data_IF_428534011881
#
_entry.id   IF_428534011881
#
_cell.length_a   1.000
_cell.length_b   1.000
_cell.length_c   1.000
_cell.angle_alpha   90.00
_cell.angle_beta   90.00
_cell.angle_gamma   90.00
#
_symmetry.space_group_name_H-M   'P 1'
#
loop_
_entity.id
_entity.type
_entity.pdbx_description
1 polymer ?
#
# COMPACT_ATOMS: atom_id res chain seq x y z
N UNK A 1 -28.79 -49.35 14.09
CA UNK A 1 -29.23 -48.49 15.82
C UNK A 1 -29.77 -47.51 15.44
N UNK A 2 -31.17 -47.14 16.51
CA UNK A 2 -32.00 -46.12 15.53
C UNK A 2 -31.63 -45.01 15.50
N UNK A 3 -31.69 -44.82 14.02
CA UNK A 3 -31.68 -43.05 14.01
C UNK A 3 -32.41 -41.93 14.75
N UNK A 4 -33.28 -42.00 14.71
CA UNK A 4 -34.48 -41.51 16.13
C UNK A 4 -33.67 -40.99 17.23
N UNK A 5 -33.17 -42.20 17.84
CA UNK A 5 -32.36 -41.98 19.10
C UNK A 5 -31.33 -41.31 19.17
N UNK A 6 -30.84 -41.17 18.33
CA UNK A 6 -29.37 -40.93 17.88
C UNK A 6 -29.29 -39.24 17.54
N UNK A 7 -30.19 -38.83 16.63
CA UNK A 7 -30.77 -37.68 16.67
C UNK A 7 -30.82 -36.74 18.03
N UNK A 8 -31.93 -37.15 18.57
CA UNK A 8 -32.29 -36.74 20.27
C UNK A 8 -31.06 -36.91 20.77
N UNK A 9 -30.42 -37.46 21.15
CA UNK A 9 -29.09 -37.81 22.16
C UNK A 9 -27.99 -36.90 21.60
N UNK A 10 -28.02 -36.36 20.11
CA UNK A 10 -26.80 -35.19 19.49
C UNK A 10 -27.37 -33.84 19.66
N UNK A 11 -28.52 -33.68 19.89
CA UNK A 11 -29.47 -32.54 20.19
C UNK A 11 -29.45 -32.18 21.53
N UNK A 12 -29.72 -32.93 22.55
CA UNK A 12 -29.71 -33.26 23.87
C UNK A 12 -27.82 -32.69 24.50
N UNK A 13 -27.57 -33.16 23.72
CA UNK A 13 -25.31 -32.85 23.45
C UNK A 13 -25.51 -30.76 23.19
N UNK A 14 -25.72 -30.93 22.13
CA UNK A 14 -26.02 -29.89 21.57
C UNK A 14 -26.06 -28.43 22.38
N UNK A 15 -27.86 -29.00 22.81
CA UNK A 15 -28.40 -27.92 23.72
C UNK A 15 -27.44 -27.81 25.23
N UNK A 16 -26.54 -28.47 25.29
CA UNK A 16 -25.36 -28.25 26.94
C UNK A 16 -24.34 -27.54 26.12
N UNK A 17 -23.82 -28.02 24.97
CA UNK A 17 -22.87 -26.94 24.40
C UNK A 17 -23.08 -25.77 23.82
N UNK A 18 -24.01 -25.21 23.40
CA UNK A 18 -25.02 -24.48 22.76
C UNK A 18 -26.11 -23.37 23.67
N UNK A 19 -25.93 -23.81 24.90
CA UNK A 19 -27.46 -23.10 25.71
C UNK A 19 -27.68 -22.02 25.16
N UNK A 20 -26.99 -20.88 24.44
CA UNK A 20 -27.93 -19.33 24.30
C UNK A 20 -28.00 -19.42 22.79
N UNK A 21 -26.90 -20.31 21.87
CA UNK A 21 -27.21 -20.12 20.70
C UNK A 21 -27.49 -20.80 20.01
N UNK A 22 -28.43 -22.28 20.48
CA UNK A 22 -29.00 -22.93 19.67
C UNK A 22 -30.33 -22.70 19.68
N UNK A 23 -31.26 -21.98 18.51
CA UNK A 23 -32.71 -22.63 18.90
C UNK A 23 -33.33 -23.57 17.69
N UNK A 24 -34.26 -24.45 18.59
CA UNK A 24 -34.78 -25.41 17.92
C UNK A 24 -36.27 -24.97 17.53
N UNK A 25 -36.31 -25.65 16.07
CA UNK A 25 -37.81 -25.12 15.21
C UNK A 25 -38.10 -26.38 15.43
N UNK A 26 -37.67 -27.44 15.64
CA UNK A 26 -38.56 -28.73 15.49
C UNK A 26 -37.74 -29.57 15.74
N UNK A 27 -38.40 -30.90 16.15
CA UNK A 27 -37.52 -32.52 16.81
C UNK A 27 -36.23 -32.47 15.81
N UNK A 28 -36.36 -32.50 14.61
CA UNK A 28 -35.65 -32.31 12.92
C UNK A 28 -35.08 -31.27 12.52
N UNK A 29 -34.93 -30.03 12.81
CA UNK A 29 -34.64 -28.98 12.65
C UNK A 29 -34.28 -27.75 13.81
N UNK A 30 -33.22 -27.34 13.14
CA UNK A 30 -32.84 -26.12 14.44
C UNK A 30 -31.48 -25.22 13.26
N UNK A 31 -30.82 -24.38 14.73
CA UNK A 31 -30.43 -23.43 14.27
C UNK A 31 -29.49 -23.28 15.33
N UNK A 32 -28.09 -22.99 15.30
CA UNK A 32 -26.79 -22.52 15.91
C UNK A 32 -25.91 -21.16 15.02
N UNK A 33 -26.57 -20.56 15.85
CA UNK A 33 -25.77 -18.96 16.00
C UNK A 33 -24.41 -18.92 16.63
N UNK A 34 -23.47 -19.38 15.79
CA UNK A 34 -21.91 -19.15 15.87
C UNK A 34 -21.53 -17.72 16.02
N UNK A 35 -20.95 -17.33 16.93
CA UNK A 35 -20.36 -16.12 17.32
C UNK A 35 -18.87 -16.24 16.79
N UNK A 36 -18.36 -15.50 16.23
CA UNK A 36 -16.93 -15.33 15.23
C UNK A 36 -16.33 -15.13 16.85
N UNK A 37 -14.83 -15.31 17.16
CA UNK A 37 -13.96 -14.90 18.02
C UNK A 37 -12.57 -14.06 16.60
N UNK A 38 -12.84 -12.92 16.53
CA UNK A 38 -12.20 -11.73 16.34
C UNK A 38 -11.91 -10.49 16.88
N UNK A 39 -10.70 -9.97 16.74
CA UNK A 39 -10.24 -8.78 17.25
C UNK A 39 -10.60 -7.45 16.81
N UNK A 40 -12.33 -7.49 17.01
CA UNK A 40 -13.45 -6.44 16.30
C UNK A 40 -14.39 -6.10 17.85
N UNK A 41 -14.48 -4.70 18.03
CA UNK A 41 -15.39 -4.55 18.88
C UNK A 41 -16.78 -5.22 18.01
N UNK A 42 -17.55 -4.53 16.60
CA UNK A 42 -18.49 -5.40 16.52
C UNK A 42 -18.25 -7.09 16.79
N UNK A 43 -19.56 -7.10 17.28
CA UNK A 43 -19.70 -9.02 17.03
C UNK A 43 -19.94 -9.68 15.82
N UNK A 44 -19.16 -10.28 15.35
CA UNK A 44 -19.58 -11.33 13.88
C UNK A 44 -20.15 -12.77 14.03
N UNK A 45 -21.45 -12.95 13.73
CA UNK A 45 -21.71 -14.17 13.88
C UNK A 45 -22.20 -14.74 12.13
N UNK A 46 -22.39 -16.18 12.12
CA UNK A 46 -22.82 -17.28 10.96
C UNK A 46 -23.58 -18.04 12.27
N UNK A 47 -24.71 -18.40 11.38
CA UNK A 47 -25.86 -19.22 11.89
C UNK A 47 -25.91 -20.48 10.57
N UNK A 48 -25.55 -21.05 11.04
CA UNK A 48 -25.60 -22.16 10.54
C UNK A 48 -27.50 -22.89 11.01
N UNK A 49 -27.58 -23.48 9.87
CA UNK A 49 -29.63 -23.93 10.31
C UNK A 49 -29.04 -25.68 9.43
N UNK A 50 -29.60 -26.72 10.46
CA UNK A 50 -29.80 -28.25 10.23
C UNK A 50 -31.04 -28.70 10.05
N UNK A 51 -30.87 -29.68 8.88
CA UNK A 51 -32.54 -30.33 8.74
C UNK A 51 -31.79 -31.91 8.57
N UNK A 52 -32.23 -32.73 9.90
CA UNK A 52 -32.19 -34.32 9.57
C UNK A 52 -33.10 -34.58 8.63
N UNK A 53 -32.32 -35.43 7.91
CA UNK A 53 -33.08 -36.45 7.30
C UNK A 53 -33.41 -37.70 8.13
N UNK A 54 -34.17 -38.22 7.65
CA UNK A 54 -34.60 -39.53 8.56
C UNK A 54 -33.95 -40.50 8.92
N UNK A 55 -32.86 -40.76 8.04
CA UNK A 55 -31.34 -41.64 7.92
C UNK A 55 -30.31 -41.44 8.39
N UNK A 56 -30.19 -40.02 8.93
CA UNK A 56 -29.30 -39.01 9.48
C UNK A 56 -28.81 -40.41 11.08
N UNK A 57 -27.03 -40.44 11.34
CA UNK A 57 -26.60 -40.12 10.33
C UNK A 57 -25.70 -40.59 9.48
N UNK A 58 -26.51 -41.83 8.82
CA UNK A 58 -25.92 -42.54 7.79
C UNK A 58 -26.35 -41.70 6.12
N UNK A 59 -26.63 -40.46 6.22
CA UNK A 59 -26.66 -39.48 5.33
C UNK A 59 -26.61 -38.17 5.75
N UNK A 60 -26.05 -37.16 4.86
CA UNK A 60 -25.67 -36.29 5.08
C UNK A 60 -26.86 -35.09 5.76
N UNK A 61 -27.35 -34.24 6.06
CA UNK A 61 -27.71 -33.29 7.02
C UNK A 61 -28.48 -32.42 6.09
N UNK A 62 -29.28 -31.49 5.69
CA UNK A 62 -29.32 -30.55 4.62
C UNK A 62 -28.97 -29.62 5.88
N UNK A 63 -27.91 -28.53 5.14
CA UNK A 63 -27.41 -27.38 6.05
C UNK A 63 -27.28 -26.46 5.11
N UNK A 64 -27.52 -25.29 5.90
CA UNK A 64 -27.38 -24.14 4.93
C UNK A 64 -26.99 -22.77 6.14
N UNK A 65 -25.65 -22.12 5.64
CA UNK A 65 -25.19 -21.02 6.31
C UNK A 65 -25.77 -19.43 5.60
N UNK A 66 -26.16 -18.78 6.94
CA UNK A 66 -26.82 -17.40 6.72
C UNK A 66 -25.80 -16.20 7.61
N UNK A 67 -26.07 -15.21 7.16
CA UNK A 67 -25.52 -14.21 8.59
C UNK A 67 -26.17 -14.70 9.47
N UNK A 68 -25.66 -14.87 10.93
CA UNK A 68 -25.88 -14.62 11.89
C UNK A 68 -26.69 -12.90 12.97
N UNK A 69 -27.04 -13.74 13.38
CA UNK A 69 -27.75 -12.57 14.66
C UNK A 69 -26.76 -12.05 15.65
N UNK A 70 -26.65 -10.40 15.52
CA UNK A 70 -25.45 -9.54 16.46
C UNK A 70 -26.57 -9.01 17.49
N UNK A 71 -27.44 -9.28 17.47
CA UNK A 71 -28.95 -8.80 18.11
C UNK A 71 -28.79 -7.95 19.34
N UNK A 72 -27.55 -8.43 19.93
CA UNK A 72 -27.13 -7.61 21.15
C UNK A 72 -26.61 -6.13 20.94
N UNK A 73 -26.03 -6.10 20.10
CA UNK A 73 -24.78 -5.12 19.40
C UNK A 73 -25.29 -4.60 18.46
N UNK A 74 -26.49 -4.17 18.05
CA UNK A 74 -27.13 -3.53 16.70
C UNK A 74 -26.87 -2.09 16.70
N UNK A 75 -27.24 -1.32 18.48
CA UNK A 75 -26.87 -0.41 18.59
C UNK A 75 -25.66 0.16 18.89
N UNK A 76 -25.15 -0.76 19.14
CA UNK A 76 -23.53 -0.45 19.24
C UNK A 76 -22.81 -0.23 18.45
N UNK A 77 -22.84 -1.60 17.59
CA UNK A 77 -22.72 -1.16 16.12
C UNK A 77 -22.99 -0.43 14.82
N UNK A 78 -24.59 0.31 15.20
CA UNK A 78 -24.79 1.75 14.48
C UNK A 78 -24.08 2.62 15.56
N UNK A 79 -24.08 3.07 16.50
CA UNK A 79 -22.58 3.85 17.44
C UNK A 79 -21.07 4.02 16.53
N UNK A 80 -20.76 2.71 16.72
CA UNK A 80 -19.30 2.85 15.94
C UNK A 80 -19.61 3.07 14.75
N UNK A 81 -20.13 2.80 13.87
CA UNK A 81 -20.43 3.55 12.31
C UNK A 81 -20.76 4.92 12.26
N UNK A 82 -21.53 5.31 13.51
CA UNK A 82 -21.33 7.20 13.65
C UNK A 82 -20.70 7.66 14.02
N UNK A 83 -19.81 7.00 14.51
CA UNK A 83 -18.00 7.75 15.22
C UNK A 83 -17.50 7.27 13.77
N UNK A 84 -17.54 6.27 13.36
CA UNK A 84 -16.37 6.17 11.72
C UNK A 84 -16.90 6.95 11.23
N UNK A 85 -18.03 7.78 10.80
CA UNK A 85 -18.45 8.81 9.91
C UNK A 85 -17.92 9.97 10.15
N UNK A 86 -18.57 10.07 11.58
CA UNK A 86 -18.13 11.61 12.13
C UNK A 86 -16.71 12.26 12.35
N UNK A 87 -15.79 11.39 12.51
CA UNK A 87 -14.27 11.35 12.24
C UNK A 87 -13.69 11.12 11.07
N UNK A 88 -13.87 11.26 10.39
CA UNK A 88 -13.80 11.88 8.68
C UNK A 88 -13.36 12.94 8.12
N UNK A 89 -13.95 13.93 9.26
CA UNK A 89 -14.02 15.26 9.11
C UNK A 89 -12.45 16.02 9.54
N UNK A 90 -11.76 15.20 10.28
CA UNK A 90 -10.77 16.36 10.97
C UNK A 90 -9.42 15.55 9.88
N UNK A 91 -8.45 16.26 9.59
CA UNK A 91 -7.24 15.25 7.97
C UNK A 91 -6.17 15.43 8.52
N UNK A 92 -5.55 15.39 9.55
CA UNK A 92 -4.33 14.96 9.99
C UNK A 92 -3.87 13.43 10.59
N UNK A 93 -4.49 12.98 11.06
CA UNK A 93 -4.38 11.35 12.04
C UNK A 93 -5.03 10.55 11.00
N UNK A 94 -5.65 10.61 9.35
CA UNK A 94 -6.25 9.63 9.32
C UNK A 94 -5.72 8.41 8.62
N UNK A 95 -4.49 8.32 8.43
CA UNK A 95 -3.93 6.79 8.12
C UNK A 95 -3.69 5.84 9.03
N UNK A 96 -3.45 6.15 10.72
CA UNK A 96 -3.54 5.16 11.66
C UNK A 96 -4.86 4.89 11.97
N UNK A 97 -5.90 5.86 11.74
CA UNK A 97 -7.35 5.40 11.91
C UNK A 97 -7.93 5.23 10.95
N UNK A 98 -7.89 5.21 10.08
CA UNK A 98 -8.22 4.23 8.74
C UNK A 98 -7.89 2.88 9.28
N UNK A 99 -7.10 2.23 9.48
CA UNK A 99 -6.30 1.05 10.39
C UNK A 99 -7.34 0.48 10.96
N UNK A 100 -7.56 1.09 12.27
CA UNK A 100 -8.41 0.71 13.54
C UNK A 100 -10.21 0.68 12.81
N UNK A 101 -10.43 1.53 11.51
CA UNK A 101 -11.79 1.56 11.37
C UNK A 101 -11.95 0.30 10.39
N UNK A 102 -11.35 -0.22 9.80
CA UNK A 102 -10.99 -1.32 8.85
C UNK A 102 -11.33 -2.53 9.74
N UNK A 103 -11.09 -3.10 10.70
CA UNK A 103 -11.64 -4.36 10.98
C UNK A 103 -13.44 -4.59 11.49
N UNK A 104 -14.10 -2.87 12.02
CA UNK A 104 -15.23 -3.13 11.94
C UNK A 104 -16.14 -2.95 10.93
N UNK A 105 -15.60 -2.53 9.61
CA UNK A 105 -15.99 -2.47 8.78
C UNK A 105 -16.34 -4.06 7.72
N UNK A 106 -15.42 -5.00 8.13
CA UNK A 106 -15.64 -6.01 7.26
C UNK A 106 -16.52 -6.70 7.83
N UNK A 107 -17.49 -7.25 6.57
CA UNK A 107 -18.25 -7.69 6.74
C UNK A 107 -18.04 -9.82 5.63
N UNK A 108 -18.91 -10.43 6.06
CA UNK A 108 -18.98 -11.67 5.25
C UNK A 108 -20.15 -11.58 4.39
N UNK A 109 -19.76 -11.47 2.81
CA UNK A 109 -20.91 -10.91 1.72
C UNK A 109 -21.40 -12.59 1.68
N UNK A 110 -22.38 -12.04 0.77
CA UNK A 110 -23.19 -13.62 0.67
C UNK A 110 -22.79 -14.83 -0.69
N UNK A 111 -21.39 -14.17 -1.24
CA UNK A 111 -20.27 -15.10 -1.90
C UNK A 111 -19.49 -15.85 -0.93
N UNK A 112 -18.94 -15.03 -0.15
CA UNK A 112 -18.63 -15.67 1.09
C UNK A 112 -19.37 -16.91 2.03
N UNK A 113 -20.33 -16.55 2.41
CA UNK A 113 -21.27 -17.65 3.14
C UNK A 113 -21.88 -18.61 2.14
N UNK A 114 -21.70 -18.38 0.45
CA UNK A 114 -21.83 -19.30 -0.76
C UNK A 114 -20.14 -20.65 -0.44
N UNK A 115 -19.36 -19.73 -0.30
CA UNK A 115 -17.88 -20.70 -0.71
C UNK A 115 -18.05 -21.67 0.94
N UNK A 116 -18.40 -20.96 2.31
CA UNK A 116 -18.44 -21.57 3.74
C UNK A 116 -19.57 -23.12 3.41
N UNK A 117 -21.15 -22.63 2.91
CA UNK A 117 -21.60 -23.44 2.53
C UNK A 117 -21.43 -24.73 1.85
N UNK A 118 -20.43 -24.31 0.87
CA UNK A 118 -19.72 -25.40 -0.26
C UNK A 118 -18.94 -26.07 0.71
N UNK A 119 -18.18 -25.87 1.62
CA UNK A 119 -17.29 -26.52 1.94
C UNK A 119 -17.41 -27.03 3.23
N UNK A 120 -19.10 -26.77 3.83
CA UNK A 120 -19.16 -27.36 4.94
C UNK A 120 -19.89 -28.73 3.94
N UNK A 121 -20.47 -28.62 3.00
CA UNK A 121 -21.08 -29.82 2.28
C UNK A 121 -20.31 -30.91 2.34
N UNK A 122 -19.01 -30.71 2.03
CA UNK A 122 -17.91 -31.22 1.58
C UNK A 122 -17.89 -32.11 3.15
N UNK A 123 -17.30 -31.81 3.82
CA UNK A 123 -17.00 -31.99 5.46
C UNK A 123 -17.99 -32.61 5.76
N UNK A 124 -19.49 -32.81 5.37
CA UNK A 124 -20.49 -33.57 5.96
C UNK A 124 -20.40 -34.56 5.17
N UNK A 125 -19.94 -34.62 4.11
CA UNK A 125 -19.85 -35.95 2.99
C UNK A 125 -18.72 -36.91 4.55
N UNK A 126 -17.99 -36.07 4.33
CA UNK A 126 -16.31 -37.28 4.83
C UNK A 126 -17.21 -37.46 6.60
N UNK A 127 -18.16 -37.23 6.89
CA UNK A 127 -18.29 -37.42 8.38
C UNK A 127 -19.63 -37.92 8.25
N UNK A 128 -20.00 -38.95 7.09
CA UNK A 128 -20.99 -39.73 7.44
C UNK A 128 -21.07 -41.02 8.36
N UNK A 129 -21.74 -41.25 8.63
CA UNK A 129 -22.09 -42.35 9.89
C UNK A 129 -21.65 -42.37 11.30
N UNK A 130 -21.77 -40.78 11.41
CA UNK A 130 -21.24 -40.66 12.97
C UNK A 130 -21.94 -38.91 13.29
N UNK A 131 -22.83 -39.00 14.54
CA UNK A 131 -23.58 -37.38 14.95
C UNK A 131 -22.31 -36.79 14.82
N UNK A 132 -22.39 -35.28 13.88
CA UNK A 132 -20.86 -34.41 13.32
C UNK A 132 -21.74 -32.94 13.20
N UNK A 133 -22.87 -32.62 13.53
CA UNK A 133 -23.13 -31.80 13.96
C UNK A 133 -22.06 -30.25 14.95
N UNK A 134 -21.90 -30.66 15.60
CA UNK A 134 -20.84 -30.12 16.79
C UNK A 134 -19.53 -30.06 15.92
N UNK A 135 -19.15 -31.22 15.34
CA UNK A 135 -17.96 -31.10 14.71
C UNK A 135 -17.98 -29.99 12.85
N UNK A 136 -19.14 -29.72 12.12
CA UNK A 136 -19.34 -29.47 11.64
C UNK A 136 -19.72 -27.66 12.29
N UNK A 137 -20.21 -27.41 12.89
CA UNK A 137 -20.63 -26.50 13.48
C UNK A 137 -19.13 -25.42 13.94
N UNK A 138 -17.89 -26.28 14.58
CA UNK A 138 -16.56 -26.30 14.58
C UNK A 138 -15.74 -25.68 13.10
N UNK A 139 -15.92 -26.25 12.43
CA UNK A 139 -15.69 -26.21 11.04
C UNK A 139 -16.13 -25.27 10.67
N UNK A 140 -17.23 -25.36 10.39
CA UNK A 140 -18.18 -23.69 9.68
C UNK A 140 -17.25 -22.24 10.80
N UNK A 141 -17.36 -22.51 12.46
CA UNK A 141 -16.59 -21.43 12.64
C UNK A 141 -15.56 -20.93 12.47
N UNK A 142 -14.18 -21.49 12.62
CA UNK A 142 -12.95 -21.91 12.41
C UNK A 142 -12.74 -21.44 10.50
N UNK A 143 -13.69 -21.97 9.92
CA UNK A 143 -13.49 -21.41 8.40
C UNK A 143 -13.94 -19.91 8.25
N UNK A 144 -15.13 -19.77 8.95
CA UNK A 144 -15.56 -18.11 8.97
C UNK A 144 -14.73 -16.74 9.39
N UNK A 145 -13.83 -17.61 10.46
CA UNK A 145 -12.73 -16.77 10.76
C UNK A 145 -11.58 -16.15 9.83
N UNK A 146 -11.88 -17.52 9.68
CA UNK A 146 -9.88 -17.42 8.84
C UNK A 146 -10.86 -16.44 7.21
N UNK A 147 -11.63 -16.61 6.96
CA UNK A 147 -12.03 -16.15 5.92
C UNK A 147 -12.31 -14.57 6.17
N UNK A 148 -12.72 -14.02 7.52
CA UNK A 148 -12.77 -12.97 8.01
C UNK A 148 -11.23 -11.98 7.93
N UNK A 149 -10.16 -12.74 8.66
CA UNK A 149 -8.84 -12.41 8.72
C UNK A 149 -8.08 -12.32 7.35
N UNK A 150 -8.91 -13.08 6.39
CA UNK A 150 -8.66 -12.89 4.89
C UNK A 150 -8.55 -12.11 4.57
N UNK A 151 -9.89 -10.95 4.40
CA UNK A 151 -10.65 -9.64 4.37
C UNK A 151 -10.05 -8.46 4.78
N UNK A 152 -9.66 -9.22 5.94
CA UNK A 152 -8.90 -7.87 6.59
C UNK A 152 -7.79 -7.59 6.27
N UNK A 153 -6.84 -8.85 6.31
CA UNK A 153 -5.25 -8.94 5.69
C UNK A 153 -5.16 -8.30 4.44
N UNK A 154 -6.02 -8.77 3.52
CA UNK A 154 -6.23 -8.45 1.80
C UNK A 154 -6.22 -6.79 1.48
N UNK A 155 -7.76 -6.35 2.84
CA UNK A 155 -8.27 -5.16 3.09
C UNK A 155 -6.70 -4.15 3.73
N UNK A 156 -5.88 -4.58 4.05
CA UNK A 156 -4.62 -3.73 5.40
C UNK A 156 -3.77 -3.56 4.42
N UNK A 157 -3.31 -4.55 3.23
CA UNK A 157 -2.90 -4.98 2.65
C UNK A 157 -2.84 -3.61 1.29
N UNK A 158 -3.85 -3.43 0.97
CA UNK A 158 -4.11 -2.32 0.08
C UNK A 158 -4.17 -1.06 -0.14
N UNK A 159 -4.60 -0.78 1.51
CA UNK A 159 -4.55 0.15 1.87
C UNK A 159 -2.84 0.57 2.14
N UNK A 160 -1.74 -0.38 2.75
CA UNK A 160 -0.67 -0.02 2.64
C UNK A 160 0.20 -0.23 1.58
N UNK A 161 -0.35 -0.60 0.17
CA UNK A 161 0.31 -0.68 -0.82
C UNK A 161 -0.28 0.60 -1.97
N UNK A 162 -1.18 1.32 -1.34
CA UNK A 162 -1.45 2.44 -2.10
C UNK A 162 -0.49 3.63 -1.08
N UNK A 163 -0.36 3.52 0.15
CA UNK A 163 0.37 4.63 1.15
C UNK A 163 2.05 4.24 0.05
N UNK A 164 2.40 3.19 -0.09
CA UNK A 164 4.13 3.09 -0.53
C UNK A 164 4.07 3.55 -1.68
N UNK A 165 3.05 3.20 -2.40
CA UNK A 165 2.91 3.85 -4.16
C UNK A 165 2.80 5.28 -4.11
N UNK A 166 2.17 5.76 -3.06
CA UNK A 166 2.34 7.65 -2.68
C UNK A 166 3.70 8.01 -2.85
N UNK A 167 4.24 7.53 -1.64
CA UNK A 167 5.35 8.01 -1.52
C UNK A 167 6.75 7.32 -2.21
N UNK A 168 6.43 6.60 -3.01
CA UNK A 168 7.12 6.40 -3.89
C UNK A 168 7.05 7.08 -5.30
N UNK A 169 5.75 7.77 -5.43
CA UNK A 169 5.82 8.77 -6.63
C UNK A 169 6.37 10.25 -5.87
N UNK A 170 6.64 10.52 -4.79
CA UNK A 170 7.23 11.41 -3.79
C UNK A 170 8.29 11.32 -3.92
N UNK A 171 8.93 10.03 -3.80
CA UNK A 171 10.67 9.66 -3.94
C UNK A 171 11.01 10.03 -5.59
N UNK A 172 9.97 9.62 -6.07
CA UNK A 172 10.48 10.05 -7.68
C UNK A 172 10.98 11.30 -8.02
N UNK A 173 10.17 12.38 -7.52
CA UNK A 173 10.51 13.90 -7.62
C UNK A 173 11.75 14.14 -6.83
N UNK A 174 12.37 13.20 -5.54
CA UNK A 174 13.22 14.23 -5.37
C UNK A 174 14.55 13.19 -5.36
N UNK A 175 14.57 12.31 -6.73
CA UNK A 175 15.61 11.83 -6.97
C UNK A 175 15.72 12.20 -8.45
N UNK A 176 16.52 13.36 -8.28
CA UNK A 176 17.30 13.93 -9.18
C UNK A 176 17.69 13.58 -10.58
N UNK A 177 17.94 14.08 -11.65
CA UNK A 177 18.48 13.10 -12.74
C UNK A 177 20.27 13.11 -12.53
N UNK A 178 20.75 11.65 -12.51
CA UNK A 178 21.98 11.51 -12.04
C UNK A 178 23.20 12.21 -13.01
N UNK A 179 24.28 13.14 -13.01
CA UNK A 179 24.97 13.72 -13.60
C UNK A 179 25.90 12.27 -14.56
N UNK A 180 25.34 12.27 -15.81
CA UNK A 180 25.78 11.35 -16.38
C UNK A 180 26.89 12.47 -17.46
N UNK A 181 27.91 11.97 -17.86
CA UNK A 181 29.34 12.49 -18.44
C UNK A 181 28.09 13.57 -19.84
N UNK A 182 27.54 12.95 -20.79
CA UNK A 182 26.20 13.41 -22.14
C UNK A 182 25.81 14.21 -21.20
N UNK A 183 24.48 14.11 -20.25
CA UNK A 183 24.27 14.96 -19.32
C UNK A 183 24.80 16.56 -19.40
N UNK A 184 25.97 15.64 -18.77
CA UNK A 184 26.84 16.99 -18.28
C UNK A 184 27.21 17.94 -18.84
N UNK A 185 27.79 17.09 -20.22
CA UNK A 185 28.57 18.17 -21.57
C UNK A 185 26.95 18.93 -22.02
N UNK A 186 25.84 18.30 -22.92
CA UNK A 186 24.57 18.98 -22.74
C UNK A 186 24.22 19.76 -21.93
N UNK A 187 24.62 19.87 -20.79
CA UNK A 187 24.37 21.12 -19.66
C UNK A 187 25.49 22.05 -20.15
N UNK A 188 26.52 21.94 -19.85
CA UNK A 188 27.34 22.55 -20.04
C UNK A 188 27.72 23.19 -21.19
N UNK A 189 27.02 22.96 -22.51
CA UNK A 189 27.23 23.38 -23.47
C UNK A 189 26.09 24.86 -23.28
N UNK A 190 24.42 24.73 -22.75
CA UNK A 190 23.41 25.65 -22.58
C UNK A 190 23.67 26.15 -21.48
N UNK A 191 24.67 26.19 -20.59
CA UNK A 191 24.87 26.67 -19.73
C UNK A 191 25.91 27.93 -20.17
N UNK A 192 27.19 27.37 -20.46
CA UNK A 192 27.83 28.46 -21.20
C UNK A 192 27.41 29.36 -22.48
N UNK A 193 26.16 29.17 -23.15
CA UNK A 193 25.41 29.65 -24.24
C UNK A 193 24.81 30.71 -23.05
N UNK A 194 24.29 30.57 -21.76
CA UNK A 194 22.97 31.13 -21.20
C UNK A 194 23.78 32.15 -20.41
N UNK A 195 25.09 31.54 -19.37
CA UNK A 195 25.55 32.67 -19.40
C UNK A 195 26.94 33.47 -19.98
N UNK A 196 26.89 33.95 -21.40
CA UNK A 196 27.64 34.21 -22.46
C UNK A 196 28.98 34.49 -22.14
N UNK A 197 29.62 33.25 -21.79
CA UNK A 197 31.16 33.12 -21.53
C UNK A 197 31.75 33.03 -22.54
N UNK A 198 31.24 32.51 -23.84
CA UNK A 198 31.88 32.69 -24.97
C UNK A 198 32.12 34.55 -25.59
N UNK A 199 30.86 35.17 -25.08
CA UNK A 199 30.76 36.40 -26.04
C UNK A 199 31.84 37.01 -25.21
N UNK A 200 31.78 37.01 -23.60
CA UNK A 200 32.32 37.85 -22.35
C UNK A 200 33.95 37.55 -22.67
N UNK A 201 34.65 35.98 -22.85
CA UNK A 201 35.53 35.97 -23.33
C UNK A 201 36.41 36.67 -24.98
N UNK A 202 35.23 36.35 -26.28
CA UNK A 202 35.78 37.07 -27.21
C UNK A 202 35.70 38.61 -26.59
N UNK A 203 34.84 39.47 -26.40
CA UNK A 203 34.87 40.73 -26.05
C UNK A 203 36.20 40.34 -25.38
N UNK A 204 36.27 40.15 -24.08
CA UNK A 204 37.53 40.21 -23.16
C UNK A 204 39.06 39.74 -24.11
N UNK A 205 38.92 39.03 -25.00
CA UNK A 205 40.20 38.82 -25.70
C UNK A 205 40.22 39.67 -26.64
N UNK A 206 39.05 40.18 -27.52
CA UNK A 206 39.64 41.53 -28.37
C UNK A 206 40.19 42.71 -27.70
N UNK A 207 39.64 43.05 -26.36
CA UNK A 207 40.00 44.13 -25.63
C UNK A 207 41.62 44.19 -25.16
N UNK A 208 41.96 42.97 -24.86
CA UNK A 208 43.29 42.62 -24.74
C UNK A 208 44.30 42.77 -25.89
N UNK A 209 43.92 42.01 -26.87
CA UNK A 209 44.52 42.00 -27.84
C UNK A 209 44.82 43.15 -29.29
N UNK A 210 43.89 43.92 -29.08
CA UNK A 210 43.62 45.58 -29.68
C UNK A 210 44.30 45.41 -31.41
N UNK A 211 43.95 44.23 -31.82
CA UNK A 211 44.29 43.45 -33.34
C UNK A 211 45.70 43.00 -33.37
N UNK A 212 46.66 43.11 -32.41
CA UNK A 212 47.78 42.25 -32.27
C UNK A 212 47.75 40.94 -31.90
N UNK A 213 48.65 39.77 -32.88
CA UNK A 213 48.86 38.40 -33.10
C UNK A 213 48.59 37.98 -31.23
N UNK A 214 47.93 37.22 -31.22
CA UNK A 214 48.63 36.64 -29.45
C UNK A 214 49.89 35.58 -30.05
N UNK A 215 50.77 35.85 -28.51
CA UNK A 215 51.86 35.40 -28.25
C UNK A 215 52.01 33.97 -28.92
N UNK A 216 51.06 33.02 -28.84
CA UNK A 216 50.83 31.80 -29.25
C UNK A 216 51.06 31.83 -31.19
N UNK A 217 49.66 32.88 -31.42
CA UNK A 217 50.11 32.94 -33.03
C UNK A 217 51.13 33.81 -33.48
N UNK A 218 51.96 34.44 -33.36
CA UNK A 218 53.39 35.34 -33.11
C UNK A 218 53.98 33.97 -33.04
N UNK A 219 54.43 32.75 -32.15
CA UNK A 219 54.85 32.00 -31.95
C UNK A 219 54.93 30.42 -33.51
N UNK A 220 53.71 30.67 -33.44
CA UNK A 220 53.29 29.56 -34.36
C UNK A 220 53.53 30.13 -36.18
N UNK A 221 53.29 31.24 -36.14
CA UNK A 221 53.82 31.74 -37.26
C UNK A 221 55.50 32.55 -37.47
N UNK A 222 56.63 31.70 -36.52
CA UNK A 222 57.39 31.52 -37.05
C UNK A 222 58.41 33.26 -36.81
N UNK A 223 57.35 34.83 -36.63
CA UNK A 223 57.92 35.55 -36.47
C UNK A 223 58.37 36.00 -35.14
N UNK A 224 58.79 34.88 -34.38
CA UNK A 224 59.37 35.54 -33.38
C UNK A 224 61.02 35.58 -33.45
N UNK A 225 61.51 35.50 -34.65
CA UNK A 225 63.06 35.06 -34.89
C UNK A 225 63.82 36.21 -35.79
N UNK A 226 63.12 37.19 -36.75
CA UNK A 226 63.36 37.52 -37.52
C UNK A 226 63.96 38.90 -37.29
N UNK A 227 65.20 39.50 -36.99
CA UNK A 227 66.44 41.08 -36.94
C UNK A 227 65.61 42.02 -36.16
N UNK A 228 66.00 42.74 -34.98
CA UNK A 228 66.23 43.93 -34.92
C UNK A 228 65.43 44.74 -34.18
N UNK A 229 64.54 44.61 -33.35
CA UNK A 229 64.72 46.09 -32.87
C UNK A 229 63.37 45.69 -31.61
N UNK A 230 64.26 46.04 -30.51
CA UNK A 230 63.44 46.95 -29.18
C UNK A 230 61.90 47.02 -29.06
N UNK A 231 61.22 46.63 -28.48
CA UNK A 231 59.58 47.22 -28.71
C UNK A 231 59.63 48.12 -27.44
N UNK A 232 59.66 49.24 -27.62
CA UNK A 232 59.29 50.62 -26.87
C UNK A 232 58.09 49.95 -26.48
N UNK A 233 58.09 49.40 -24.88
CA UNK A 233 56.98 49.33 -24.07
C UNK A 233 56.93 50.90 -23.54
N UNK A 234 55.86 52.19 -24.30
CA UNK A 234 55.42 52.91 -23.33
C UNK A 234 54.70 52.76 -22.28
N UNK A 235 55.20 53.32 -21.68
CA UNK A 235 55.03 53.27 -20.04
C UNK A 235 53.23 53.29 -19.68
N UNK A 236 52.93 53.61 -20.56
CA UNK A 236 51.20 53.56 -20.07
C UNK A 236 50.62 52.45 -20.39
N UNK A 237 51.29 51.20 -20.54
CA UNK A 237 50.09 50.01 -20.84
C UNK A 237 50.26 49.25 -19.40
N UNK A 238 50.48 49.76 -18.42
CA UNK A 238 50.19 48.43 -17.22
C UNK A 238 49.55 48.70 -16.41
N UNK A 239 48.87 50.05 -16.25
CA UNK A 239 47.52 50.34 -16.18
C UNK A 239 45.89 49.75 -16.16
N UNK A 240 46.29 49.04 -17.36
CA UNK A 240 45.42 48.13 -18.32
C UNK A 240 45.40 46.70 -17.51
N UNK A 241 46.28 46.17 -17.27
CA UNK A 241 46.50 44.51 -17.15
C UNK A 241 46.29 44.33 -15.31
N UNK A 242 46.33 45.42 -14.44
CA UNK A 242 45.92 45.32 -13.39
C UNK A 242 44.25 45.07 -12.90
N UNK A 243 43.69 45.88 -14.01
CA UNK A 243 42.41 45.76 -13.51
C UNK A 243 41.60 44.72 -14.22
N UNK A 244 42.32 43.80 -14.99
CA UNK A 244 41.44 42.57 -15.88
C UNK A 244 41.94 41.23 -15.06
N UNK A 245 42.95 41.69 -14.13
CA UNK A 245 43.01 39.96 -12.67
C UNK A 245 42.40 40.22 -11.78
N UNK A 246 41.98 41.30 -11.09
CA UNK A 246 41.03 41.32 -9.94
C UNK A 246 39.51 40.77 -9.94
N UNK A 247 39.15 40.88 -11.56
CA UNK A 247 38.22 40.36 -12.21
C UNK A 247 37.61 38.40 -12.13
N UNK A 248 39.22 38.07 -12.26
CA UNK A 248 39.18 36.64 -11.89
C UNK A 248 39.36 35.82 -10.95
N UNK A 249 39.44 36.84 -9.35
CA UNK A 249 39.32 36.52 -8.15
C UNK A 249 38.03 35.95 -7.74
N UNK A 250 37.36 36.62 -8.14
CA UNK A 250 35.53 36.91 -7.62
C UNK A 250 34.87 35.24 -8.37
N UNK A 251 35.14 34.78 -9.50
CA UNK A 251 34.75 33.31 -10.28
C UNK A 251 35.63 32.27 -9.66
N UNK A 252 35.74 32.35 -8.39
CA UNK A 252 36.28 30.69 -7.64
C UNK A 252 34.63 29.89 -7.29
N UNK A 253 34.81 28.61 -7.57
CA UNK A 253 33.35 27.83 -7.51
C UNK A 253 33.53 27.39 -6.10
#
# INVERSE_FOLDING_TARGET
MDPAEEQKQEIEILKTIYPEELEILSDTEFTINLLLDVESERKHAVKLHIRYPATYPEVVPELWVVAGDTNADDEKNAEVEKEIEEEEEDTDLKDSQRALNLIETIELDKKDIGELSDKLDEEAKMNIGMPSVFTLASVLKDDAEQMFNKKLEAETQKLEQARVSREKQEQKKFIGTKVTRENFEAWQVKFRKEMGIKERKEKRFEEIHQGKLTGKEIFERGLAGEEGGEPQVAADDIAGMESVTEGLKNTSI
#
